data_IF_828287725960
#
_entry.id   IF_828287725960
#
_cell.length_a   1.000
_cell.length_b   1.000
_cell.length_c   1.000
_cell.angle_alpha   90.00
_cell.angle_beta   90.00
_cell.angle_gamma   90.00
#
_symmetry.space_group_name_H-M   'P 1'
#
loop_
_entity.id
_entity.type
_entity.pdbx_description
1 polymer ?
#
# COMPACT_ATOMS: atom_id res chain seq x y z
N UNK A 1 27.89 -18.03 -9.40
CA UNK A 1 29.36 -17.44 -9.17
C UNK A 1 29.72 -16.91 -8.02
N UNK A 2 30.31 -17.26 -6.96
CA UNK A 2 30.64 -16.81 -5.56
C UNK A 2 30.77 -15.67 -5.10
N UNK A 3 31.69 -14.53 -6.21
CA UNK A 3 31.93 -13.29 -6.19
C UNK A 3 30.93 -12.34 -6.01
N UNK A 4 29.55 -12.95 -6.14
CA UNK A 4 27.89 -12.35 -6.40
C UNK A 4 27.45 -12.60 -4.89
N UNK A 5 27.82 -13.55 -4.14
CA UNK A 5 26.93 -14.39 -3.27
C UNK A 5 26.64 -13.00 -2.06
N UNK A 6 27.68 -12.43 -1.84
CA UNK A 6 27.58 -11.17 -0.45
C UNK A 6 26.43 -10.45 -1.21
N UNK A 7 26.55 -10.10 -2.70
CA UNK A 7 25.68 -8.72 -3.13
C UNK A 7 24.34 -9.14 -2.91
N UNK A 8 23.73 -10.56 -3.21
CA UNK A 8 22.86 -11.09 -3.48
C UNK A 8 22.13 -11.38 -2.02
N UNK A 9 22.66 -11.52 -1.45
CA UNK A 9 22.21 -11.74 0.16
C UNK A 9 21.92 -10.11 0.30
N UNK A 10 22.22 -9.39 0.50
CA UNK A 10 22.36 -8.04 0.95
C UNK A 10 20.84 -7.17 0.41
N UNK A 11 21.10 -7.95 -0.62
CA UNK A 11 19.14 -7.74 -2.15
C UNK A 11 18.48 -8.37 -1.44
N UNK A 12 18.23 -9.72 -0.92
CA UNK A 12 17.77 -10.68 0.15
C UNK A 12 17.42 -9.67 1.20
N UNK A 13 18.36 -9.12 1.88
CA UNK A 13 17.74 -8.86 3.36
C UNK A 13 17.06 -6.97 3.24
N UNK A 14 17.21 -6.88 2.13
CA UNK A 14 16.80 -5.56 1.53
C UNK A 14 15.23 -5.74 1.03
N UNK A 15 14.81 -6.80 0.68
CA UNK A 15 13.56 -7.02 -0.06
C UNK A 15 12.41 -7.60 0.74
N UNK A 16 13.37 -8.68 2.39
CA UNK A 16 12.51 -8.79 3.56
C UNK A 16 12.11 -8.00 4.46
N UNK A 17 12.95 -6.07 4.33
CA UNK A 17 12.46 -5.56 5.18
C UNK A 17 11.53 -4.63 4.32
N UNK A 18 11.70 -4.51 2.71
CA UNK A 18 10.29 -4.07 1.89
C UNK A 18 8.93 -4.41 2.29
N UNK A 19 9.24 -6.05 2.35
CA UNK A 19 8.00 -7.06 2.66
C UNK A 19 7.53 -6.82 3.91
N UNK A 20 8.64 -6.47 5.05
CA UNK A 20 7.87 -6.15 6.72
C UNK A 20 7.13 -4.66 6.43
N UNK A 21 8.21 -3.69 5.40
CA UNK A 21 6.98 -2.20 5.34
C UNK A 21 5.91 -2.79 5.01
N UNK A 22 5.43 -3.53 4.14
CA UNK A 22 4.53 -3.37 3.18
C UNK A 22 3.41 -3.91 4.39
N UNK A 23 3.69 -5.01 4.75
CA UNK A 23 2.68 -5.47 5.85
C UNK A 23 2.29 -5.00 7.04
N UNK A 24 3.56 -3.87 7.46
CA UNK A 24 3.19 -2.77 8.36
C UNK A 24 1.82 -1.70 7.65
N UNK A 25 2.42 -1.22 6.83
CA UNK A 25 1.38 -0.16 5.95
C UNK A 25 0.53 -0.86 5.45
N UNK A 26 -0.05 -2.64 4.88
CA UNK A 26 -1.45 -2.61 4.84
C UNK A 26 -2.16 -3.01 6.44
N UNK A 27 -1.31 -2.93 7.56
CA UNK A 27 -2.12 -2.62 8.85
C UNK A 27 -2.61 -1.54 8.90
N UNK A 28 -2.35 -0.42 8.62
CA UNK A 28 -2.81 1.03 8.60
C UNK A 28 -4.21 1.03 7.85
N UNK A 29 -3.50 0.88 6.76
CA UNK A 29 -4.74 0.39 5.77
C UNK A 29 -6.18 -0.45 6.10
N UNK A 30 -5.87 -1.54 6.98
CA UNK A 30 -7.05 -2.17 7.79
C UNK A 30 -7.62 -1.61 8.78
N UNK A 31 -7.14 -0.83 9.82
CA UNK A 31 -7.73 0.22 10.72
C UNK A 31 -8.34 1.37 9.88
N UNK A 32 -7.81 1.96 8.85
CA UNK A 32 -8.24 2.87 7.86
C UNK A 32 -9.29 2.21 7.47
N UNK A 33 -9.51 1.33 7.03
CA UNK A 33 -10.83 0.72 6.06
C UNK A 33 -11.56 0.69 7.46
N UNK A 34 -11.61 -0.10 8.63
CA UNK A 34 -12.52 -0.07 9.36
C UNK A 34 -13.23 0.79 10.04
N UNK A 35 -12.56 2.07 10.20
CA UNK A 35 -12.28 3.42 10.23
C UNK A 35 -13.65 4.12 9.20
N UNK A 36 -13.72 4.05 8.28
CA UNK A 36 -13.79 4.44 6.79
C UNK A 36 -15.38 3.99 6.96
N UNK A 37 -15.75 2.85 7.35
CA UNK A 37 -16.97 2.10 7.53
C UNK A 37 -18.23 2.60 8.17
N UNK A 38 -17.39 2.75 9.53
CA UNK A 38 -17.96 3.61 10.66
C UNK A 38 -18.78 4.93 10.53
N UNK A 39 -17.94 5.29 10.00
CA UNK A 39 -17.94 6.63 9.81
C UNK A 39 -18.80 7.04 8.64
N UNK A 40 -18.77 6.11 7.59
CA UNK A 40 -19.50 6.25 6.71
C UNK A 40 -18.97 7.41 5.27
N UNK A 41 -17.21 7.08 5.53
CA UNK A 41 -16.76 7.56 4.62
C UNK A 41 -16.67 6.34 3.25
N UNK A 42 -16.63 7.19 2.17
CA UNK A 42 -15.62 6.39 1.00
C UNK A 42 -14.37 5.66 0.94
N UNK A 43 -14.54 4.26 0.77
CA UNK A 43 -13.28 3.60 0.76
C UNK A 43 -12.18 3.91 -0.07
N UNK A 44 -12.85 4.59 -1.13
CA UNK A 44 -11.72 5.65 -2.43
C UNK A 44 -11.97 6.76 -2.36
N UNK A 45 -10.69 8.18 -2.05
CA UNK A 45 -10.52 9.09 -2.10
C UNK A 45 -9.80 10.01 -3.02
N UNK A 46 -10.03 10.16 -4.29
CA UNK A 46 -8.79 10.47 -5.13
C UNK A 46 -7.92 11.04 -5.51
N UNK A 47 -8.34 12.80 -4.39
CA UNK A 47 -7.26 13.79 -3.99
C UNK A 47 -6.29 12.82 -2.87
N UNK A 48 -7.08 12.34 -2.24
CA UNK A 48 -5.57 11.30 -1.61
C UNK A 48 -4.95 10.18 -2.55
N UNK A 49 -5.46 9.71 -3.34
CA UNK A 49 -4.77 8.86 -4.22
C UNK A 49 -3.54 9.50 -4.60
N UNK A 50 -4.34 10.83 -5.97
CA UNK A 50 -3.03 11.79 -6.08
C UNK A 50 -2.21 12.17 -5.42
N UNK A 51 -2.72 12.58 -4.26
CA UNK A 51 -1.27 13.16 -3.11
C UNK A 51 -0.50 11.71 -2.81
N UNK A 52 -0.45 10.75 -2.72
CA UNK A 52 0.08 9.69 -2.30
C UNK A 52 1.20 9.38 -3.26
N UNK A 53 0.58 9.34 -4.61
CA UNK A 53 1.32 9.27 -5.51
C UNK A 53 2.33 10.07 -5.86
N UNK A 54 2.02 11.50 -6.01
CA UNK A 54 3.43 12.76 -6.12
C UNK A 54 3.86 12.54 -5.24
N UNK A 55 3.51 12.18 -3.62
CA UNK A 55 4.96 12.45 -2.45
C UNK A 55 5.43 11.56 -3.26
N UNK A 56 5.20 10.12 -3.27
CA UNK A 56 5.94 9.16 -3.67
C UNK A 56 7.21 9.54 -4.76
N UNK A 57 6.51 9.88 -6.12
CA UNK A 57 7.25 10.13 -7.31
C UNK A 57 8.49 11.39 -7.34
N UNK A 58 7.94 12.34 -6.44
CA UNK A 58 8.72 13.69 -5.44
C UNK A 58 10.01 13.18 -4.76
N UNK A 59 9.47 12.00 -4.02
CA UNK A 59 10.95 11.90 -3.30
C UNK A 59 11.69 10.79 -3.83
N UNK A 60 11.40 10.17 -4.88
CA UNK A 60 11.99 9.01 -5.43
C UNK A 60 13.13 10.04 -6.53
N UNK A 61 12.31 11.00 -7.15
CA UNK A 61 12.76 12.10 -7.96
C UNK A 61 14.12 13.09 -7.27
N UNK A 62 13.85 13.23 -5.89
CA UNK A 62 14.94 14.06 -5.20
C UNK A 62 16.00 12.57 -4.75
N UNK A 63 16.17 11.81 -4.61
CA UNK A 63 17.14 10.68 -4.46
C UNK A 63 17.95 10.25 -5.29
N UNK A 64 17.54 10.72 -7.00
CA UNK A 64 18.03 10.13 -8.35
C UNK A 64 17.66 8.93 -8.30
N UNK A 65 16.14 8.52 -8.05
CA UNK A 65 15.28 7.32 -8.35
C UNK A 65 13.99 7.34 -9.72
N UNK A 66 14.21 6.74 -10.32
CA UNK A 66 13.17 6.89 -11.50
C UNK A 66 11.93 7.22 -11.06
N UNK A 67 11.52 8.37 -11.41
CA UNK A 67 10.04 8.90 -10.71
C UNK A 67 9.31 8.18 -11.69
N UNK A 68 9.47 7.85 -12.74
CA UNK A 68 7.74 7.27 -14.04
C UNK A 68 8.22 5.88 -13.28
N UNK A 69 9.17 5.21 -13.00
CA UNK A 69 8.95 3.56 -12.51
C UNK A 69 8.17 3.93 -11.41
N UNK A 70 8.96 4.91 -10.54
CA UNK A 70 8.26 4.39 -8.87
C UNK A 70 6.52 5.35 -9.42
N UNK A 71 6.25 6.15 -10.26
CA UNK A 71 5.24 5.82 -10.34
C UNK A 71 4.23 4.81 -10.55
N UNK A 72 4.86 3.64 -11.38
CA UNK A 72 4.22 2.51 -11.65
C UNK A 72 4.11 2.21 -10.77
N UNK A 73 5.00 1.24 -10.00
CA UNK A 73 4.72 0.86 -8.95
C UNK A 73 3.89 1.56 -7.40
N UNK A 74 4.08 2.98 -7.61
CA UNK A 74 2.68 3.15 -6.17
C UNK A 74 1.75 2.81 -6.61
N UNK A 75 1.21 2.94 -8.05
CA UNK A 75 -0.22 2.63 -8.39
C UNK A 75 -0.38 1.47 -8.26
N UNK A 76 -0.14 0.19 -8.37
CA UNK A 76 -0.23 -1.01 -7.88
C UNK A 76 -0.70 -0.91 -6.52
N UNK A 77 0.53 -0.24 -5.78
CA UNK A 77 0.07 -0.27 -4.21
C UNK A 77 -0.96 0.06 -3.42
N UNK A 78 -1.08 1.17 -4.19
CA UNK A 78 -2.90 2.53 -4.17
C UNK A 78 -3.69 1.54 -4.62
N UNK A 79 -3.77 0.68 -5.95
CA UNK A 79 -4.34 0.13 -6.32
C UNK A 79 -5.13 -0.99 -5.18
N UNK A 80 -4.02 -1.95 -4.71
CA UNK A 80 -4.03 -2.79 -3.30
C UNK A 80 -4.55 -2.78 -2.28
N UNK A 81 -4.40 -1.13 -1.78
CA UNK A 81 -4.90 -0.21 -0.98
C UNK A 81 -6.36 0.08 -1.22
N UNK A 82 -7.14 0.38 -1.67
CA UNK A 82 -8.13 0.75 -2.47
C UNK A 82 -8.95 -0.88 -2.51
N UNK A 83 -8.89 -1.71 -2.97
CA UNK A 83 -9.25 -2.83 -2.71
C UNK A 83 -9.80 -3.85 -1.67
N UNK A 84 -8.71 -3.14 -1.07
CA UNK A 84 -8.51 -4.33 0.38
C UNK A 84 -9.33 -3.16 1.53
N UNK A 85 -9.75 -2.05 1.41
CA UNK A 85 -10.57 -1.00 2.14
C UNK A 85 -12.58 -1.37 1.50
N UNK A 86 -12.35 -1.97 0.24
CA UNK A 86 -13.47 -1.84 -0.72
C UNK A 86 -13.94 -3.73 0.34
N UNK A 87 -12.76 -4.49 0.02
CA UNK A 87 -12.97 -5.44 0.90
C UNK A 87 -13.63 -5.54 2.01
N UNK A 88 -13.01 -4.82 3.06
CA UNK A 88 -13.33 -4.59 4.59
C UNK A 88 -14.98 -4.15 4.53
N UNK A 89 -15.06 -3.20 4.07
CA UNK A 89 -16.74 -2.87 3.74
C UNK A 89 -17.32 -3.75 3.67
N UNK A 90 -17.32 -4.47 2.28
CA UNK A 90 -18.36 -5.57 2.23
C UNK A 90 -18.62 -6.48 3.15
N UNK A 91 -17.40 -6.97 3.82
CA UNK A 91 -17.41 -7.91 4.67
C UNK A 91 -17.78 -7.28 6.05
N UNK A 92 -18.05 -6.32 6.68
CA UNK A 92 -18.74 -5.60 8.04
C UNK A 92 -20.06 -5.27 7.24
N UNK A 93 -20.44 -5.21 6.30
CA UNK A 93 -21.93 -4.92 5.32
C UNK A 93 -22.93 -6.22 5.63
N UNK A 94 -21.73 -6.69 5.14
CA UNK A 94 -22.86 -8.51 4.90
C UNK A 94 -22.51 -9.25 6.75
N UNK A 95 -21.50 -8.79 7.83
CA UNK A 95 -21.57 -9.29 8.87
C UNK A 95 -22.82 -8.51 9.84
N UNK A 96 -23.02 -7.10 9.49
CA UNK A 96 -24.09 -6.04 9.77
C UNK A 96 -25.53 -6.77 10.09
N UNK A 97 -25.84 -7.21 8.29
CA UNK A 97 -26.78 -7.70 7.56
C UNK A 97 -27.19 -9.34 8.42
N UNK A 98 -26.32 -10.04 8.62
CA UNK A 98 -26.48 -11.29 9.43
C UNK A 98 -26.75 -11.42 10.41
N UNK A 99 -26.14 -10.43 11.64
CA UNK A 99 -26.59 -9.96 12.64
C UNK A 99 -27.75 -9.27 13.03
N UNK A 100 -28.52 -9.13 12.20
CA UNK A 100 -29.82 -8.72 12.70
C UNK A 100 -30.87 -9.23 12.40
#
# INVERSE_FOLDING_TARGET
>A
MEILKPYRQRIDDLDDRIIDLLVERTGVIREVGHLKFREGIPAVLQDRVDEVRERATARAAAKGLDADMIRRFWAELIDFSCNLEETIKDELAQKKSAGQ
#
